data_IF_895623385271
#
_entry.id   IF_895623385271
#
_cell.length_a   1.000
_cell.length_b   1.000
_cell.length_c   1.000
_cell.angle_alpha   90.00
_cell.angle_beta   90.00
_cell.angle_gamma   90.00
#
_symmetry.space_group_name_H-M   'P 1'
#
loop_
_entity.id
_entity.type
_entity.pdbx_description
1 polymer ?
#
# COMPACT_ATOMS: atom_id res chain seq x y z
N UNK A 1 14.71 -5.42 -22.65
CA UNK A 1 13.42 -5.31 -21.82
C UNK A 1 13.30 -3.26 -21.83
N UNK A 2 11.98 -3.05 -21.59
CA UNK A 2 11.60 -2.01 -21.40
C UNK A 2 11.15 -1.46 -20.15
N UNK A 3 12.08 -0.53 -19.87
CA UNK A 3 11.77 0.07 -18.14
C UNK A 3 10.75 0.85 -18.24
N UNK A 4 9.11 0.65 -17.27
CA UNK A 4 8.04 1.74 -17.24
C UNK A 4 8.72 1.97 -16.13
N UNK A 5 8.77 3.63 -16.41
CA UNK A 5 8.98 4.45 -15.42
C UNK A 5 7.45 5.00 -15.21
N UNK A 6 6.79 4.62 -13.82
CA UNK A 6 5.46 5.09 -13.38
C UNK A 6 5.99 6.68 -12.70
N UNK A 7 5.09 7.29 -12.26
CA UNK A 7 4.93 8.31 -11.52
C UNK A 7 3.52 8.52 -10.98
N UNK A 8 3.02 8.22 -9.55
CA UNK A 8 2.18 8.36 -8.72
C UNK A 8 2.17 9.50 -8.00
N UNK A 9 1.14 10.32 -7.56
CA UNK A 9 0.87 11.57 -6.62
C UNK A 9 0.63 10.96 -5.58
N UNK A 10 1.02 11.60 -4.86
CA UNK A 10 0.63 11.47 -2.84
C UNK A 10 0.77 12.76 -2.50
N UNK A 11 -0.68 12.67 -1.79
CA UNK A 11 -0.71 14.30 -1.28
C UNK A 11 -0.23 15.35 -2.15
N UNK A 12 -0.78 15.75 -3.25
CA UNK A 12 -0.36 16.30 -4.44
C UNK A 12 0.99 16.82 -4.69
N UNK A 13 1.82 15.65 -4.14
CA UNK A 13 3.12 15.62 -4.72
C UNK A 13 3.58 14.67 -5.50
N UNK A 14 4.03 14.64 -6.89
CA UNK A 14 4.51 13.74 -8.09
C UNK A 14 5.73 12.13 -7.66
N UNK A 15 5.66 11.38 -6.80
CA UNK A 15 6.63 10.61 -6.62
C UNK A 15 6.85 9.42 -7.86
N UNK A 16 7.98 8.91 -8.32
CA UNK A 16 8.57 8.54 -9.28
C UNK A 16 8.29 6.65 -8.38
N UNK A 17 8.11 6.31 -8.92
CA UNK A 17 7.73 4.47 -8.99
C UNK A 17 9.13 3.78 -9.63
N UNK A 18 10.02 3.59 -8.27
CA UNK A 18 11.22 2.51 -8.80
C UNK A 18 11.34 1.39 -8.85
N UNK A 19 10.23 0.49 -8.40
CA UNK A 19 10.51 -0.82 -8.31
C UNK A 19 8.95 -1.07 -7.71
N UNK A 20 8.57 -2.43 -7.89
CA UNK A 20 7.45 -2.98 -7.80
C UNK A 20 7.14 -4.57 -7.53
N UNK A 21 6.73 -4.77 -6.08
CA UNK A 21 6.94 -6.77 -5.80
C UNK A 21 5.56 -6.44 -5.78
N UNK A 22 5.68 -8.27 -6.12
CA UNK A 22 4.24 -8.91 -5.90
C UNK A 22 3.85 -8.95 -3.60
N UNK A 23 2.83 -8.42 -3.11
CA UNK A 23 2.68 -8.76 -1.72
C UNK A 23 2.32 -10.40 -1.54
N UNK A 24 2.96 -10.74 -0.96
CA UNK A 24 2.78 -12.42 -0.39
C UNK A 24 1.77 -12.66 0.63
N UNK A 25 1.19 -13.17 0.77
CA UNK A 25 0.17 -13.68 1.72
C UNK A 25 0.93 -13.84 3.02
N UNK A 26 0.65 -13.84 4.22
CA UNK A 26 1.18 -14.36 5.58
C UNK A 26 0.52 -15.22 6.10
N UNK A 27 0.83 -16.47 6.37
CA UNK A 27 0.22 -18.10 6.92
C UNK A 27 0.06 -19.10 5.72
N UNK A 28 -0.92 -19.98 6.19
CA UNK A 28 -0.61 -20.74 4.99
C UNK A 28 -1.72 -20.21 4.02
N UNK A 29 -2.02 -18.85 3.31
CA UNK A 29 -2.59 -18.55 2.13
C UNK A 29 -1.76 -18.81 1.02
N UNK A 30 -2.27 -19.45 0.03
CA UNK A 30 -1.57 -19.53 -1.04
C UNK A 30 -1.33 -17.36 -1.76
N UNK A 31 -0.85 -17.79 -2.96
CA UNK A 31 -1.01 -15.74 -3.72
C UNK A 31 -2.06 -15.64 -3.66
N UNK A 32 -1.71 -14.13 -3.54
CA UNK A 32 -2.67 -13.15 -3.98
C UNK A 32 -3.19 -13.40 -5.19
N UNK A 33 -2.52 -13.84 -6.34
CA UNK A 33 -2.77 -13.67 -7.45
C UNK A 33 -2.36 -12.90 -8.46
N UNK A 34 -1.15 -12.10 -8.01
CA UNK A 34 -0.69 -10.69 -8.51
C UNK A 34 -1.83 -9.17 -8.40
N UNK A 35 -2.76 -9.55 -7.18
CA UNK A 35 -3.66 -8.54 -6.91
C UNK A 35 -3.46 -7.63 -5.60
N UNK A 36 -2.34 -7.62 -5.43
CA UNK A 36 -1.81 -7.08 -4.19
C UNK A 36 0.39 -6.79 -5.01
N UNK A 37 0.21 -5.35 -5.19
CA UNK A 37 1.48 -4.85 -5.24
C UNK A 37 1.76 -3.70 -4.60
N UNK A 38 3.36 -4.10 -3.67
CA UNK A 38 4.06 -2.90 -3.28
C UNK A 38 4.64 -2.37 -4.70
N UNK A 39 4.92 -0.76 -4.04
CA UNK A 39 4.93 -0.04 -5.00
C UNK A 39 6.35 0.95 -4.03
N UNK A 40 7.87 0.74 -4.66
CA UNK A 40 9.08 1.06 -4.35
C UNK A 40 9.13 2.28 -4.83
N UNK A 41 8.74 3.65 -3.89
CA UNK A 41 9.23 5.49 -4.62
C UNK A 41 10.88 5.64 -4.33
N UNK A 42 10.95 6.33 -5.36
CA UNK A 42 12.21 7.07 -5.71
C UNK A 42 12.88 7.90 -3.72
N UNK A 43 11.71 8.46 -3.14
CA UNK A 43 11.88 9.15 -2.19
C UNK A 43 12.34 7.86 -0.83
N UNK A 44 12.15 6.51 -1.06
CA UNK A 44 12.09 5.65 0.04
C UNK A 44 10.71 4.91 0.90
N UNK A 45 9.74 5.77 0.64
CA UNK A 45 8.44 5.57 1.04
C UNK A 45 8.00 4.42 0.03
N UNK A 46 6.87 3.57 0.89
CA UNK A 46 6.45 2.18 -0.33
C UNK A 46 4.52 2.45 -0.18
N UNK A 47 3.99 1.79 -0.88
CA UNK A 47 2.44 1.89 -1.53
C UNK A 47 2.17 0.79 -1.62
N UNK A 48 1.17 0.50 -0.33
CA UNK A 48 0.03 -0.97 -1.59
C UNK A 48 -1.09 -0.43 -2.05
N UNK A 49 -0.83 -1.11 -2.94
CA UNK A 49 -1.99 -0.93 -4.38
C UNK A 49 -2.23 -2.32 -4.18
N UNK A 50 -4.04 -2.22 -4.33
CA UNK A 50 -5.11 -3.36 -4.15
C UNK A 50 -5.71 -3.40 -5.65
N UNK A 51 -5.37 -4.74 -6.44
CA UNK A 51 -6.06 -4.60 -7.48
C UNK A 51 -5.67 -3.02 -8.63
N UNK A 52 -6.49 -2.32 -8.67
CA UNK A 52 -6.31 -0.76 -9.42
C UNK A 52 -5.50 0.16 -8.45
N UNK A 53 -6.00 0.15 -7.18
CA UNK A 53 -6.60 0.91 -6.03
C UNK A 53 -5.12 1.26 -5.30
N UNK A 54 -4.59 2.64 -5.32
CA UNK A 54 -3.74 2.80 -3.96
C UNK A 54 -4.28 3.10 -2.54
N UNK A 55 -4.07 1.87 -1.75
CA UNK A 55 -4.62 2.14 -0.75
C UNK A 55 -3.82 2.76 0.91
N UNK A 56 -2.88 2.65 0.85
CA UNK A 56 -1.76 3.04 2.28
C UNK A 56 -0.43 3.40 1.49
N UNK A 57 0.08 4.38 1.94
CA UNK A 57 1.44 5.04 1.96
C UNK A 57 2.16 4.94 3.02
N UNK A 58 3.17 3.69 3.09
CA UNK A 58 3.95 3.88 4.40
C UNK A 58 5.80 4.40 4.19
N UNK A 59 6.47 5.27 5.40
CA UNK A 59 7.30 6.39 5.76
C UNK A 59 7.65 6.21 6.91
N UNK A 60 8.56 4.63 6.91
CA UNK A 60 9.34 4.79 8.28
C UNK A 60 7.98 4.24 9.12
N UNK A 61 8.07 5.11 10.05
CA UNK A 61 6.52 5.15 11.68
C UNK A 61 5.61 5.27 10.70
N UNK A 62 4.88 6.45 9.90
CA UNK A 62 4.14 6.59 9.53
C UNK A 62 3.49 6.46 8.09
N UNK A 63 2.45 6.86 8.33
CA UNK A 63 1.36 5.81 7.12
C UNK A 63 0.52 7.24 6.58
N UNK A 64 0.03 6.69 5.38
CA UNK A 64 -1.19 7.61 4.87
C UNK A 64 -1.78 6.91 4.34
N UNK A 65 -3.32 7.12 4.76
CA UNK A 65 -4.02 5.80 4.12
C UNK A 65 -4.73 6.87 2.86
N UNK A 66 -4.81 6.25 2.27
CA UNK A 66 -5.89 6.68 0.94
C UNK A 66 -7.02 6.39 0.02
N UNK A 67 -7.27 5.58 0.88
CA UNK A 67 -8.69 4.31 0.63
C UNK A 67 -9.78 4.36 1.92
N UNK A 68 -10.71 5.13 1.58
CA UNK A 68 -11.18 5.26 3.28
C UNK A 68 -12.73 4.26 3.11
N UNK A 69 -11.74 2.84 2.92
CA UNK A 69 -12.86 1.48 3.14
C UNK A 69 -12.45 0.76 4.09
N UNK A 70 -13.11 -0.66 3.96
CA UNK A 70 -12.77 -2.28 4.04
C UNK A 70 -13.40 -3.11 3.29
N UNK A 71 -12.59 -4.07 3.12
CA UNK A 71 -13.03 -5.52 2.66
C UNK A 71 -12.11 -6.57 3.10
N UNK A 72 -12.93 -7.56 3.17
CA UNK A 72 -12.37 -8.77 3.13
C UNK A 72 -10.81 -8.95 2.79
N UNK A 73 -11.26 -8.52 1.41
CA UNK A 73 -9.82 -9.37 0.53
C UNK A 73 -8.60 -8.30 0.69
N UNK A 74 -8.93 -6.73 0.32
CA UNK A 74 -8.16 -6.05 0.77
C UNK A 74 -7.57 -5.59 2.27
N UNK A 75 -8.13 -5.97 3.17
CA UNK A 75 -8.11 -6.06 4.67
C UNK A 75 -6.65 -7.34 4.72
N UNK A 76 -7.04 -8.46 3.83
CA UNK A 76 -5.58 -9.29 3.98
C UNK A 76 -4.25 -8.37 3.02
N UNK A 77 -4.41 -8.05 1.94
CA UNK A 77 -3.66 -7.56 1.16
C UNK A 77 -2.81 -6.41 2.70
N UNK A 78 -3.71 -5.31 2.99
CA UNK A 78 -3.27 -4.23 4.17
C UNK A 78 -2.23 -4.91 5.35
N UNK A 79 -2.98 -6.21 6.08
CA UNK A 79 -1.88 -7.11 7.06
C UNK A 79 -0.99 -7.41 6.47
N UNK A 80 -0.67 -8.25 5.45
CA UNK A 80 0.20 -8.52 5.15
C UNK A 80 1.10 -7.69 4.54
N UNK A 81 0.86 -6.41 4.22
CA UNK A 81 2.07 -5.06 3.98
C UNK A 81 2.56 -4.38 4.84
N UNK A 82 1.74 -4.51 6.12
CA UNK A 82 2.29 -3.84 7.14
C UNK A 82 1.28 -4.51 8.83
N UNK A 83 0.66 -5.38 8.49
CA UNK A 83 0.19 -6.05 9.80
C UNK A 83 -1.12 -5.38 10.48
N UNK A 84 -1.68 -4.09 9.86
CA UNK A 84 -2.35 -3.57 10.38
C UNK A 84 -3.88 -4.43 10.29
N UNK A 85 -4.66 -4.11 10.95
CA UNK A 85 -5.77 -4.93 11.44
C UNK A 85 -7.19 -3.92 11.20
N UNK A 86 -8.28 -4.09 10.77
CA UNK A 86 -9.42 -3.55 10.66
C UNK A 86 -9.74 -2.01 11.51
N UNK A 87 -9.78 -3.02 13.12
CA UNK A 87 -9.71 -1.47 13.78
C UNK A 87 -9.11 -0.65 13.69
N UNK A 88 -7.69 -0.95 13.64
CA UNK A 88 -6.65 0.08 13.29
C UNK A 88 -6.62 1.15 12.03
N UNK A 89 -7.18 0.54 11.33
CA UNK A 89 -7.34 0.73 9.59
C UNK A 89 -8.77 2.01 10.20
N UNK A 90 -9.47 1.62 10.73
CA UNK A 90 -11.09 2.00 10.72
C UNK A 90 -11.05 3.37 11.64
N UNK A 91 -9.64 3.41 12.40
CA UNK A 91 -9.46 4.80 13.07
C UNK A 91 -8.23 5.56 12.93
N UNK A 92 -7.67 5.49 11.52
CA UNK A 92 -6.85 6.32 10.91
C UNK A 92 -7.72 7.29 9.77
N UNK A 93 -7.50 8.28 10.12
CA UNK A 93 -7.64 9.39 9.24
C UNK A 93 -7.30 9.08 7.76
N UNK A 94 -8.21 9.72 6.76
CA UNK A 94 -7.86 9.54 5.15
C UNK A 94 -6.70 11.23 4.97
N UNK A 95 -6.32 10.89 4.48
CA UNK A 95 -5.29 11.25 3.56
C UNK A 95 -4.55 12.32 4.39
N UNK A 96 -4.31 11.68 5.85
CA UNK A 96 -3.20 12.63 6.57
C UNK A 96 -2.39 11.70 7.14
N UNK A 97 -1.09 12.20 7.16
CA UNK A 97 -0.23 11.19 7.88
C UNK A 97 -0.12 11.39 9.48
N UNK A 98 -0.37 10.00 9.73
CA UNK A 98 -0.29 9.74 11.07
C UNK A 98 0.66 8.59 11.27
N UNK A 99 1.46 8.15 12.81
CA UNK A 99 1.95 7.14 13.35
C UNK A 99 0.95 6.42 13.82
N UNK A 100 1.03 5.00 13.84
CA UNK A 100 0.66 3.78 14.72
C UNK A 100 1.54 3.18 15.16
#
# INVERSE_FOLDING_TARGET
MKEIVRTIEINGEMVKVVNVYEVCPVGNQKSFYGKAHLLELSNGMRVLKSYDTLILVKDGKRFLKLWDDWSATTGKHIYSFCGMRKKTWDNLPCDEWCEV
#
